data_IF_856763185015
#
_entry.id   IF_856763185015
#
_cell.length_a   1.000
_cell.length_b   1.000
_cell.length_c   1.000
_cell.angle_alpha   90.00
_cell.angle_beta   90.00
_cell.angle_gamma   90.00
#
_symmetry.space_group_name_H-M   'P 1'
#
loop_
_entity.id
_entity.type
_entity.pdbx_description
1 polymer ?
#
# COMPACT_ATOMS: atom_id res chain seq x y z
N UNK A 1 -2.87 -7.76 7.50
CA UNK A 1 -1.87 -7.57 6.96
C UNK A 1 -0.75 -7.92 7.07
N UNK A 2 -0.56 -7.69 5.71
CA UNK A 2 1.11 -9.03 4.93
C UNK A 2 2.86 -7.80 5.49
N UNK A 3 2.45 -6.97 5.29
CA UNK A 3 3.72 -5.61 6.05
C UNK A 3 3.81 -6.08 7.34
N UNK A 4 2.71 -6.02 8.27
CA UNK A 4 2.78 -6.23 9.79
C UNK A 4 3.27 -7.26 10.04
N UNK A 5 3.09 -8.94 9.35
CA UNK A 5 2.96 -9.93 9.32
C UNK A 5 4.39 -10.49 9.48
N UNK A 6 5.15 -10.19 7.75
CA UNK A 6 6.58 -10.03 7.82
C UNK A 6 7.29 -9.44 8.37
N UNK A 7 7.10 -7.91 9.42
CA UNK A 7 7.82 -7.20 10.41
C UNK A 7 7.72 -8.03 11.52
N UNK A 8 7.05 -9.10 11.59
CA UNK A 8 7.09 -10.19 13.25
C UNK A 8 6.07 -10.02 13.76
N UNK A 9 5.33 -8.75 13.36
CA UNK A 9 4.11 -8.12 14.46
C UNK A 9 2.90 -8.22 14.00
N UNK A 10 2.17 -9.59 13.93
CA UNK A 10 1.20 -9.91 13.28
C UNK A 10 0.21 -8.69 13.92
N UNK A 11 -1.05 -8.36 13.57
CA UNK A 11 -2.31 -7.66 14.35
C UNK A 11 -1.34 -6.40 13.95
N UNK A 12 -0.33 -5.84 14.19
CA UNK A 12 -0.16 -4.14 13.95
C UNK A 12 -0.34 -3.41 12.90
N UNK A 13 -1.32 -4.01 12.01
CA UNK A 13 -1.86 -3.12 10.75
C UNK A 13 -2.30 -1.58 11.30
N UNK A 14 -2.75 -1.48 12.15
CA UNK A 14 -2.96 0.15 13.19
C UNK A 14 -1.67 0.55 12.47
N UNK A 15 -0.90 0.35 13.35
CA UNK A 15 0.66 0.89 13.48
C UNK A 15 1.13 1.26 12.28
N UNK A 16 1.08 -0.01 11.38
CA UNK A 16 1.18 0.20 10.16
C UNK A 16 1.21 1.06 9.12
N UNK A 17 -0.51 1.25 9.28
CA UNK A 17 -1.28 2.33 9.00
C UNK A 17 -0.42 3.87 9.54
N UNK A 18 0.12 4.09 10.71
CA UNK A 18 0.03 5.24 12.05
C UNK A 18 1.65 5.60 10.42
N UNK A 19 2.34 4.30 10.97
CA UNK A 19 4.11 4.71 10.00
C UNK A 19 4.05 5.40 8.24
N UNK A 20 2.96 4.79 8.20
CA UNK A 20 3.22 5.22 6.38
C UNK A 20 2.22 6.50 6.30
N UNK A 21 1.44 6.85 7.62
CA UNK A 21 0.76 8.69 7.14
C UNK A 21 2.19 9.40 8.12
N UNK A 22 2.85 9.03 8.87
CA UNK A 22 4.21 9.70 9.78
C UNK A 22 5.46 9.49 8.49
N UNK A 23 5.11 9.07 7.48
CA UNK A 23 6.26 8.86 6.16
C UNK A 23 7.39 10.16 6.37
N UNK A 24 8.71 10.00 6.94
CA UNK A 24 9.60 11.39 6.85
C UNK A 24 9.78 11.47 5.80
N UNK A 25 9.72 10.66 4.71
CA UNK A 25 10.63 10.95 3.15
C UNK A 25 9.70 10.45 2.32
N UNK A 26 8.55 11.07 1.53
CA UNK A 26 7.41 10.57 0.62
C UNK A 26 8.06 10.45 -0.41
N UNK A 27 8.87 11.10 -0.58
CA UNK A 27 9.16 11.44 -2.40
C UNK A 27 10.44 9.83 -2.28
N UNK A 28 11.27 9.46 -1.27
CA UNK A 28 11.87 8.20 -1.42
C UNK A 28 11.27 7.12 -1.47
N UNK A 29 10.06 7.19 -0.23
CA UNK A 29 9.84 5.96 0.39
C UNK A 29 8.06 6.07 -0.23
N UNK A 30 7.90 4.81 -0.97
CA UNK A 30 6.18 4.98 -1.68
C UNK A 30 5.07 4.66 -0.94
N UNK A 31 5.09 5.15 -0.36
CA UNK A 31 3.99 4.69 1.28
C UNK A 31 2.33 5.18 0.27
N UNK A 32 2.24 5.19 -1.29
CA UNK A 32 1.23 4.91 -1.82
C UNK A 32 0.84 3.36 -2.12
N UNK A 33 1.70 2.39 -1.87
CA UNK A 33 1.73 1.24 -2.57
C UNK A 33 1.04 0.15 -1.28
N UNK A 34 0.99 1.09 0.02
CA UNK A 34 0.41 0.29 1.07
C UNK A 34 -1.15 0.98 1.26
N UNK A 35 -2.24 -0.45 1.02
CA UNK A 35 -3.26 -0.33 1.20
C UNK A 35 -3.77 -1.55 1.81
N UNK A 36 -5.35 -1.59 2.13
CA UNK A 36 -5.66 -2.05 3.67
C UNK A 36 -5.73 -3.70 2.93
N UNK A 37 -6.24 -4.63 3.68
CA UNK A 37 -5.98 -6.03 3.95
C UNK A 37 -7.86 -6.22 2.48
N UNK A 38 -8.41 -5.36 2.11
CA UNK A 38 -9.35 -5.21 1.35
C UNK A 38 -9.37 -4.48 -0.27
N UNK A 39 -7.60 -4.23 -0.02
CA UNK A 39 -7.34 -3.23 -1.44
C UNK A 39 -7.78 -1.65 -1.56
N UNK A 40 -8.49 -1.58 -0.29
CA UNK A 40 -9.07 -0.47 -0.62
C UNK A 40 -8.23 0.83 -0.17
N UNK A 41 -8.02 2.22 -1.14
CA UNK A 41 -7.39 3.28 -0.67
C UNK A 41 -7.59 4.05 0.38
N UNK A 42 -6.43 4.47 0.84
CA UNK A 42 -6.48 5.61 2.01
C UNK A 42 -6.88 6.77 2.38
N UNK A 43 -8.72 7.25 2.47
CA UNK A 43 -9.15 8.07 2.58
C UNK A 43 -8.42 9.91 3.00
N UNK A 44 -7.82 9.36 3.79
CA UNK A 44 -6.80 10.43 4.94
C UNK A 44 -5.47 10.42 3.97
N UNK A 45 -5.07 10.00 2.84
CA UNK A 45 -3.91 10.03 2.62
C UNK A 45 -3.13 11.15 2.02
N UNK A 46 -1.87 11.98 2.64
CA UNK A 46 -1.56 12.92 2.19
C UNK A 46 -1.33 14.21 1.12
N UNK A 47 -1.43 12.95 0.21
CA UNK A 47 -1.04 13.78 -1.77
C UNK A 47 -2.77 13.91 -2.20
N UNK A 48 -3.63 14.47 -1.53
CA UNK A 48 -5.47 14.60 -1.86
C UNK A 48 -6.14 13.19 -2.06
N UNK A 49 -5.83 12.37 -0.35
CA UNK A 49 -6.61 11.21 -0.06
C UNK A 49 -6.82 10.33 -1.17
N UNK A 50 -8.04 9.53 -1.37
CA UNK A 50 -7.78 8.49 -1.69
C UNK A 50 -7.91 8.54 -3.59
N UNK A 51 -8.20 9.84 -3.80
CA UNK A 51 -7.64 9.74 -5.57
C UNK A 51 -6.17 10.34 -5.78
N UNK A 52 -5.56 10.86 -4.62
CA UNK A 52 -4.00 11.04 -4.83
C UNK A 52 -3.24 10.27 -4.69
N UNK A 53 -3.55 8.79 -4.19
CA UNK A 53 -2.91 7.61 -3.80
C UNK A 53 -3.55 6.95 -4.78
N UNK A 54 -4.17 6.95 -5.87
CA UNK A 54 -4.56 6.35 -7.20
C UNK A 54 -4.45 6.60 -8.02
N UNK A 55 -3.77 8.06 -8.10
CA UNK A 55 -2.79 8.72 -9.41
C UNK A 55 -1.48 8.00 -9.63
N UNK A 56 -1.12 8.07 -8.38
CA UNK A 56 0.40 7.79 -7.95
C UNK A 56 0.44 5.78 -7.91
N UNK A 57 -0.50 5.06 -7.80
CA UNK A 57 -0.54 3.91 -8.35
C UNK A 57 -0.78 3.80 -10.05
N UNK A 58 -1.76 4.55 -10.15
CA UNK A 58 -2.20 4.14 -11.70
C UNK A 58 -0.44 4.42 -12.83
N UNK A 59 -0.05 5.73 -12.24
CA UNK A 59 1.15 6.06 -12.77
C UNK A 59 2.51 4.94 -12.30
N UNK A 60 2.44 4.55 -11.97
CA UNK A 60 3.23 2.67 -11.89
C UNK A 60 2.70 1.46 -12.51
N UNK A 61 1.41 2.11 -12.70
CA UNK A 61 1.03 0.66 -13.99
C UNK A 61 -0.37 -0.13 -13.29
N UNK A 62 -0.50 0.10 -11.66
CA UNK A 62 -1.46 -0.52 -10.97
C UNK A 62 -2.94 0.14 -11.38
N UNK A 63 -3.76 -1.06 -11.38
CA UNK A 63 -5.05 -0.70 -12.04
C UNK A 63 -6.23 -0.65 -10.94
N UNK A 64 -6.55 0.58 -10.35
CA UNK A 64 -7.67 1.04 -9.84
C UNK A 64 -8.91 0.64 -10.00
N UNK A 65 -10.02 0.11 -9.28
CA UNK A 65 -11.20 0.07 -10.25
C UNK A 65 -12.26 0.74 -8.96
N UNK A 66 -13.38 1.66 -8.15
CA UNK A 66 -13.59 2.21 -7.69
C UNK A 66 -13.18 2.00 -6.12
N UNK A 67 -11.96 2.49 -6.46
CA UNK A 67 -11.33 3.07 -5.11
C UNK A 67 -10.56 1.91 -4.50
N UNK A 68 -10.45 0.96 -5.35
CA UNK A 68 -10.17 -0.46 -4.32
C UNK A 68 -8.67 -1.25 -6.10
N UNK A 69 -7.55 -1.40 -5.48
CA UNK A 69 -6.47 -2.25 -6.40
C UNK A 69 -7.21 -3.98 -6.73
N UNK A 70 -7.03 -4.33 -7.43
CA UNK A 70 -6.53 -6.05 -7.58
C UNK A 70 -5.60 -6.54 -6.92
N UNK A 71 -5.61 -7.17 -5.73
CA UNK A 71 -4.39 -7.24 -4.78
C UNK A 71 -4.45 -8.89 -5.40
N UNK A 72 -4.32 -9.30 -6.30
CA UNK A 72 -4.34 -10.65 -7.08
C UNK A 72 -3.48 -10.96 -8.33
N UNK A 73 -3.64 -9.16 -8.80
CA UNK A 73 -3.20 -9.40 -10.54
C UNK A 73 -2.07 -8.09 -10.84
N UNK A 74 -2.27 -7.40 -9.80
CA UNK A 74 -0.90 -6.50 -9.17
C UNK A 74 -0.03 -6.78 -8.40
N UNK A 75 1.33 -6.59 -8.84
CA UNK A 75 2.70 -7.37 -7.83
C UNK A 75 2.84 -6.59 -6.88
N UNK A 76 1.36 -6.64 -6.04
CA UNK A 76 1.60 -6.46 -4.79
C UNK A 76 1.56 -7.78 -4.19
N UNK A 77 2.66 -8.48 -4.77
CA UNK A 77 2.68 -9.74 -4.19
C UNK A 77 4.23 -9.71 -3.46
N UNK A 78 4.49 -9.34 -2.38
CA UNK A 78 5.53 -9.14 -1.59
C UNK A 78 6.57 -10.78 -2.57
N UNK A 79 7.56 -10.41 -2.77
CA UNK A 79 8.50 -10.79 -3.67
C UNK A 79 9.70 -11.83 -2.14
N UNK A 80 8.68 -13.37 -2.28
CA UNK A 80 9.89 -14.02 -2.56
C UNK A 80 9.30 -14.37 -3.80
N UNK A 81 10.60 -14.68 -4.62
CA UNK A 81 10.37 -15.68 -5.63
C UNK A 81 11.63 -16.83 -5.05
N UNK A 82 10.95 -18.13 -4.74
CA UNK A 82 11.74 -19.08 -4.19
C UNK A 82 12.01 -19.62 -5.56
N UNK A 83 13.31 -19.65 -6.01
CA UNK A 83 14.28 -20.45 -7.31
C UNK A 83 15.64 -20.56 -6.94
N UNK A 84 16.25 -20.67 -6.65
CA UNK A 84 17.90 -21.55 -6.41
C UNK A 84 18.50 -21.04 -4.78
#
# INVERSE_FOLDING_TARGET
>A
MQIAATAGSPGAGQSVGNARHNNPDPDMIPCHRVVNAKGELAQGFAFGGAEGQAKLLEKEGVVVIEGKVDLRCDGIKGGFDESD
#
